data_IF_212359452146
#
_entry.id   IF_212359452146
#
_cell.length_a   1.000
_cell.length_b   1.000
_cell.length_c   1.000
_cell.angle_alpha   90.00
_cell.angle_beta   90.00
_cell.angle_gamma   90.00
#
_symmetry.space_group_name_H-M   'P 1'
#
loop_
_entity.id
_entity.type
_entity.pdbx_description
1 polymer ?
#
# COMPACT_ATOMS: atom_id res chain seq x y z
N UNK A 1 -11.25 38.31 -10.39
CA UNK A 1 -10.84 36.77 -9.52
C UNK A 1 -9.62 37.02 -8.16
N UNK A 2 -9.64 36.98 -7.25
CA UNK A 2 -8.91 36.89 -6.70
C UNK A 2 -8.31 35.93 -6.38
N UNK A 3 -7.16 36.03 -5.74
CA UNK A 3 -5.43 34.60 -6.25
C UNK A 3 -5.69 33.55 -4.89
N UNK A 4 -5.99 32.42 -5.66
CA UNK A 4 -6.21 31.37 -4.52
C UNK A 4 -4.83 30.91 -4.25
N UNK A 5 -4.85 31.14 -2.74
CA UNK A 5 -2.98 31.14 -1.78
C UNK A 5 -2.81 29.68 -1.79
N UNK A 6 -2.04 29.88 -2.44
CA UNK A 6 -0.88 27.95 -2.12
C UNK A 6 -0.36 27.71 -0.93
N UNK A 7 -1.11 27.84 -0.34
CA UNK A 7 -0.95 27.72 1.57
C UNK A 7 -1.19 26.71 2.06
N UNK A 8 -0.80 25.57 1.36
CA UNK A 8 -1.25 23.88 2.10
C UNK A 8 0.24 22.95 1.82
N UNK A 9 1.01 22.66 1.55
CA UNK A 9 2.57 22.33 1.48
C UNK A 9 3.64 22.52 2.87
N UNK A 10 3.60 23.63 3.06
CA UNK A 10 3.98 23.83 4.18
C UNK A 10 4.33 22.83 5.58
N UNK A 11 2.46 22.56 5.54
CA UNK A 11 2.09 22.01 6.81
C UNK A 11 2.87 20.66 6.93
N UNK A 12 3.00 20.19 5.90
CA UNK A 12 3.12 18.63 5.98
C UNK A 12 4.76 18.52 6.23
N UNK A 13 6.08 19.84 5.90
CA UNK A 13 7.19 19.91 5.92
C UNK A 13 7.55 19.76 7.47
N UNK A 14 6.65 21.03 7.85
CA UNK A 14 6.42 21.58 9.19
C UNK A 14 6.25 20.34 10.55
N UNK A 15 5.26 19.48 10.13
CA UNK A 15 4.87 18.59 10.96
C UNK A 15 6.02 17.01 11.10
N UNK A 16 6.66 16.78 9.85
CA UNK A 16 8.05 16.10 9.58
C UNK A 16 9.03 16.86 10.39
N UNK A 17 9.51 18.04 10.17
CA UNK A 17 10.34 18.68 11.08
C UNK A 17 10.12 18.81 12.71
N UNK A 18 9.14 18.76 13.16
CA UNK A 18 8.34 18.44 14.23
C UNK A 18 8.51 17.51 15.05
N UNK A 19 8.07 16.59 14.10
CA UNK A 19 8.42 15.18 14.66
C UNK A 19 9.85 14.29 14.67
N UNK A 20 10.87 14.74 13.70
CA UNK A 20 12.20 14.48 13.93
C UNK A 20 12.76 14.88 15.47
N UNK A 21 12.34 16.25 14.94
CA UNK A 21 13.30 16.95 16.37
C UNK A 21 12.45 16.50 17.49
N UNK A 22 11.29 16.17 17.88
CA UNK A 22 10.75 15.62 18.90
C UNK A 22 11.95 14.29 19.13
N UNK A 23 11.61 13.48 18.54
CA UNK A 23 12.59 12.58 18.28
C UNK A 23 13.88 12.54 18.75
N UNK A 24 14.55 13.47 18.08
CA UNK A 24 15.92 13.50 18.23
C UNK A 24 15.99 14.46 19.40
N UNK A 25 15.41 15.07 20.03
CA UNK A 25 15.43 15.42 21.52
C UNK A 25 14.90 14.22 22.63
N UNK A 26 14.18 13.72 22.49
CA UNK A 26 13.70 12.36 23.35
C UNK A 26 15.27 11.54 23.26
N UNK A 27 15.66 11.00 22.31
CA UNK A 27 17.08 10.37 22.31
C UNK A 27 18.03 10.91 23.04
N UNK A 28 18.23 12.12 22.67
CA UNK A 28 19.02 12.68 23.32
C UNK A 28 19.08 13.01 24.65
N UNK A 29 17.91 13.36 25.44
CA UNK A 29 17.62 13.34 26.60
C UNK A 29 17.56 12.01 27.72
N UNK A 30 17.41 10.91 27.14
CA UNK A 30 17.31 9.76 27.79
C UNK A 30 18.52 9.90 28.53
N UNK A 31 18.80 9.44 30.08
CA UNK A 31 19.81 9.39 30.96
C UNK A 31 20.10 8.06 29.95
N UNK A 32 19.68 7.09 29.85
CA UNK A 32 19.81 5.69 29.63
C UNK A 32 19.83 5.11 27.95
N UNK A 33 20.79 5.44 27.44
CA UNK A 33 21.08 5.17 26.29
C UNK A 33 21.72 3.96 25.73
N UNK A 34 22.40 3.52 27.16
CA UNK A 34 23.00 2.40 27.26
C UNK A 34 21.92 1.17 26.57
N UNK A 35 20.95 1.31 27.47
CA UNK A 35 20.02 0.17 27.70
C UNK A 35 18.89 0.61 26.40
N UNK A 36 18.77 1.40 25.62
CA UNK A 36 17.85 1.48 24.64
C UNK A 36 18.37 0.74 23.42
N UNK A 37 20.04 1.22 23.80
CA UNK A 37 20.98 0.10 22.07
C UNK A 37 21.14 -1.29 22.56
N UNK A 38 20.51 -1.40 23.87
CA UNK A 38 20.66 -3.24 24.29
C UNK A 38 19.37 -3.68 24.08
N UNK A 39 18.01 -2.73 24.28
CA UNK A 39 17.39 -3.42 23.38
C UNK A 39 16.80 -3.31 22.09
N UNK A 40 17.46 -2.76 21.56
CA UNK A 40 17.18 -2.54 20.27
C UNK A 40 18.53 -3.55 19.64
N UNK A 41 19.73 -3.99 19.88
CA UNK A 41 20.00 -5.42 19.67
C UNK A 41 19.64 -6.55 20.22
N UNK A 42 19.10 -6.37 20.78
CA UNK A 42 18.40 -7.70 21.37
C UNK A 42 16.89 -8.14 20.09
N UNK A 43 16.02 -6.66 20.19
CA UNK A 43 15.15 -6.79 19.36
C UNK A 43 15.74 -6.90 17.48
N UNK A 44 16.57 -7.03 17.27
CA UNK A 44 17.72 -7.27 15.99
C UNK A 44 17.69 -8.99 16.01
N UNK A 45 18.34 -9.32 17.33
CA UNK A 45 18.48 -10.38 17.08
C UNK A 45 17.54 -11.41 17.61
N UNK A 46 16.34 -11.04 18.05
CA UNK A 46 15.04 -11.78 17.57
C UNK A 46 14.08 -10.96 17.01
N UNK A 47 14.10 -10.87 16.06
CA UNK A 47 13.95 -9.86 14.54
C UNK A 47 11.97 -10.66 14.44
N UNK A 48 12.06 -12.03 14.55
CA UNK A 48 10.46 -12.84 14.54
C UNK A 48 9.52 -12.76 15.49
N UNK A 49 9.78 -12.57 16.61
CA UNK A 49 9.51 -11.92 17.98
C UNK A 49 8.59 -10.61 17.96
N UNK A 50 9.45 -9.64 17.65
CA UNK A 50 8.87 -8.46 17.47
C UNK A 50 8.26 -8.04 16.51
N UNK A 51 8.35 -8.75 15.29
CA UNK A 51 7.39 -8.89 13.45
C UNK A 51 6.47 -9.52 14.08
N UNK A 52 6.02 -10.56 15.12
CA UNK A 52 4.89 -11.18 15.33
C UNK A 52 4.14 -10.10 15.93
N UNK A 53 4.87 -9.13 17.26
CA UNK A 53 4.37 -8.28 17.52
C UNK A 53 3.59 -6.97 17.34
N UNK A 54 4.22 -6.48 16.71
CA UNK A 54 4.08 -5.26 15.82
C UNK A 54 3.08 -5.73 14.84
N UNK A 55 2.70 -6.96 14.17
CA UNK A 55 1.54 -7.64 13.19
C UNK A 55 0.71 -7.89 14.19
N UNK A 56 0.11 -8.29 15.73
CA UNK A 56 -0.57 -8.18 16.43
C UNK A 56 -1.16 -7.26 16.46
N UNK A 57 -0.34 -6.14 16.89
CA UNK A 57 -0.79 -4.74 17.63
C UNK A 57 -1.28 -4.30 16.54
N UNK A 58 -0.90 -4.00 15.15
CA UNK A 58 -1.34 -3.64 13.95
C UNK A 58 -2.56 -3.86 13.57
N UNK A 59 -2.65 -5.40 14.10
CA UNK A 59 -3.88 -6.55 13.53
C UNK A 59 -5.28 -6.00 14.48
N UNK A 60 -4.61 -5.72 15.91
CA UNK A 60 -5.65 -4.98 16.93
C UNK A 60 -6.31 -3.67 16.97
N UNK A 61 -5.09 -3.16 16.10
CA UNK A 61 -5.59 -1.75 15.70
C UNK A 61 -6.39 -1.32 14.60
N UNK A 62 -6.37 -1.85 13.77
CA UNK A 62 -7.09 -1.91 12.37
C UNK A 62 -8.31 -2.63 12.67
N UNK A 63 -8.07 -3.53 13.74
CA UNK A 63 -9.80 -4.48 14.24
C UNK A 63 -10.41 -3.36 14.77
N UNK A 64 -9.73 -2.67 15.51
CA UNK A 64 -10.17 -1.56 16.94
C UNK A 64 -10.75 -0.32 15.61
N UNK A 65 -10.07 0.38 14.85
CA UNK A 65 -9.73 1.05 13.86
C UNK A 65 -11.19 0.87 13.34
N UNK A 66 -11.59 -0.50 12.73
CA UNK A 66 -12.50 -0.71 11.45
C UNK A 66 -13.96 -1.26 12.39
N UNK A 67 -13.55 -1.63 13.60
CA UNK A 67 -14.68 -1.94 14.54
C UNK A 67 -15.65 -0.40 15.06
N UNK A 68 -14.76 0.59 15.07
CA UNK A 68 -15.29 2.17 15.65
C UNK A 68 -15.78 2.94 14.05
N UNK A 69 -16.78 2.91 13.95
CA UNK A 69 -17.49 3.86 13.04
C UNK A 69 -16.67 5.06 13.28
N UNK A 70 -15.69 5.42 12.75
CA UNK A 70 -14.53 6.72 13.33
C UNK A 70 -15.68 8.04 12.62
N UNK A 71 -15.86 8.17 11.63
CA UNK A 71 -16.86 8.91 11.02
C UNK A 71 -17.90 9.50 11.99
N UNK A 72 -18.72 8.63 12.56
CA UNK A 72 -19.69 8.89 13.26
C UNK A 72 -18.93 9.56 14.57
N UNK A 73 -17.98 8.96 15.03
CA UNK A 73 -17.98 9.41 16.77
C UNK A 73 -16.67 10.81 16.73
N UNK A 74 -16.04 11.30 15.15
CA UNK A 74 -15.49 12.63 15.36
C UNK A 74 -16.80 13.65 14.40
N UNK A 75 -16.99 14.51 15.44
CA UNK A 75 -17.04 15.68 14.75
C UNK A 75 -16.68 16.64 13.65
N UNK A 76 -15.63 16.36 13.92
CA UNK A 76 -14.40 17.12 12.52
C UNK A 76 -14.81 16.52 11.46
N UNK A 77 -14.76 15.22 11.41
CA UNK A 77 -15.26 14.73 9.86
C UNK A 77 -16.93 14.78 9.35
N UNK A 78 -17.55 15.37 10.48
CA UNK A 78 -19.43 15.36 9.87
C UNK A 78 -18.87 16.74 9.77
N UNK A 79 -18.42 17.74 10.58
CA UNK A 79 -18.30 19.24 9.87
C UNK A 79 -17.52 19.77 8.55
N UNK A 80 -16.15 18.29 8.07
CA UNK A 80 -15.88 18.33 6.50
C UNK A 80 -16.50 17.82 5.73
N UNK A 81 -17.26 16.65 5.73
CA UNK A 81 -18.25 16.33 4.82
C UNK A 81 -19.10 17.61 4.78
N UNK A 82 -19.81 18.12 5.81
CA UNK A 82 -20.82 19.13 5.48
C UNK A 82 -20.29 20.34 4.60
N UNK A 83 -18.88 20.80 4.66
CA UNK A 83 -18.10 22.24 4.34
C UNK A 83 -18.18 21.67 3.25
N UNK A 84 -17.54 20.66 2.51
CA UNK A 84 -16.69 20.37 1.48
C UNK A 84 -16.83 19.75 0.42
N UNK A 85 -16.89 19.42 -0.97
CA UNK A 85 -17.38 18.15 -1.67
C UNK A 85 -16.75 17.04 -1.78
N UNK A 86 -14.82 17.31 -1.47
CA UNK A 86 -13.93 16.45 -0.53
C UNK A 86 -14.49 15.93 0.60
N UNK A 87 -15.26 16.34 1.46
CA UNK A 87 -15.60 15.49 2.26
C UNK A 87 -16.88 14.78 1.90
N UNK A 88 -17.54 15.06 1.18
CA UNK A 88 -18.95 13.91 0.85
C UNK A 88 -18.43 13.03 -0.43
N UNK A 89 -16.91 12.88 -0.84
CA UNK A 89 -16.40 12.26 -1.53
C UNK A 89 -15.56 10.69 -0.89
N UNK A 90 -15.15 11.41 -0.03
CA UNK A 90 -14.09 11.01 1.64
C UNK A 90 -15.32 10.05 1.88
N UNK A 91 -16.10 10.49 2.33
CA UNK A 91 -17.68 10.13 3.17
C UNK A 91 -18.44 8.74 2.44
N UNK A 92 -18.66 9.03 1.07
CA UNK A 92 -18.80 8.16 0.03
C UNK A 92 -17.62 6.87 0.39
N UNK A 93 -16.47 7.10 -0.33
CA UNK A 93 -15.30 6.37 -0.06
C UNK A 93 -15.63 5.28 1.29
N UNK A 94 -15.43 6.32 2.55
CA UNK A 94 -15.47 5.56 3.73
C UNK A 94 -16.73 4.65 3.84
N UNK A 95 -18.10 5.28 3.38
CA UNK A 95 -18.79 4.28 3.47
C UNK A 95 -19.07 2.84 2.84
N UNK A 96 -18.42 3.20 1.80
CA UNK A 96 -18.17 1.85 0.62
C UNK A 96 -16.76 0.87 0.93
N UNK A 97 -15.83 1.73 1.32
CA UNK A 97 -14.95 0.71 2.46
C UNK A 97 -15.41 0.23 3.84
N UNK A 98 -15.64 0.72 4.35
CA UNK A 98 -16.41 0.24 5.37
C UNK A 98 -17.38 -1.02 5.27
N UNK A 99 -18.42 -0.69 4.10
CA UNK A 99 -18.80 -1.96 3.73
C UNK A 99 -19.03 -3.04 3.65
N UNK A 100 -17.79 -3.30 2.22
CA UNK A 100 -16.32 -4.21 2.22
C UNK A 100 -15.90 -4.88 3.65
N UNK A 101 -15.44 -3.88 4.23
CA UNK A 101 -14.85 -4.96 5.65
C UNK A 101 -15.54 -5.53 6.67
N UNK A 102 -16.90 -4.72 6.32
CA UNK A 102 -18.13 -5.87 7.47
C UNK A 102 -18.24 -6.64 6.99
N UNK A 103 -18.00 -7.46 5.60
CA UNK A 103 -18.01 -8.31 5.14
C UNK A 103 -16.55 -9.74 5.06
N UNK A 104 -16.45 -10.67 6.06
CA UNK A 104 -14.98 -11.24 6.36
C UNK A 104 -15.05 -11.76 4.91
N UNK A 105 -15.94 -12.69 4.31
CA UNK A 105 -15.72 -13.61 3.09
C UNK A 105 -15.08 -12.70 1.73
N UNK A 106 -15.39 -10.81 1.64
CA UNK A 106 -14.95 -10.69 0.79
C UNK A 106 -14.00 -9.88 0.98
N UNK A 107 -13.16 -9.53 2.25
CA UNK A 107 -12.10 -8.95 2.99
C UNK A 107 -10.97 -10.21 2.59
N UNK A 108 -11.36 -11.37 2.88
CA UNK A 108 -10.72 -12.64 2.81
C UNK A 108 -9.92 -12.79 1.38
N UNK A 109 -11.36 -12.74 0.80
CA UNK A 109 -11.08 -13.24 -1.01
C UNK A 109 -9.69 -11.88 -1.22
N UNK A 110 -10.61 -10.57 -1.26
CA UNK A 110 -9.19 -9.17 -1.74
C UNK A 110 -8.32 -9.30 -0.98
N UNK A 111 -8.09 -9.43 0.13
CA UNK A 111 -6.61 -10.09 1.06
C UNK A 111 -6.26 -11.27 0.03
N UNK A 112 -6.31 -12.02 0.09
CA UNK A 112 -5.24 -13.63 -1.04
C UNK A 112 -5.26 -12.13 -2.35
N UNK A 113 -6.41 -12.10 -3.37
CA UNK A 113 -6.37 -11.69 -4.50
C UNK A 113 -4.80 -10.36 -4.88
N UNK A 114 -4.91 -9.87 -3.26
CA UNK A 114 -3.72 -9.07 -3.22
C UNK A 114 -2.39 -9.73 -2.90
N UNK A 115 -2.06 -10.57 -2.05
CA UNK A 115 -1.08 -11.79 -1.88
C UNK A 115 -0.96 -12.06 -2.91
N UNK A 116 -1.49 -13.05 -3.79
CA UNK A 116 -1.62 -13.49 -5.14
C UNK A 116 -0.61 -12.71 -6.13
N UNK A 117 -1.12 -11.71 -5.92
CA UNK A 117 -0.98 -10.27 -7.09
C UNK A 117 0.85 -9.87 -6.64
N UNK A 118 0.81 -9.44 -5.00
CA UNK A 118 2.58 -9.42 -5.12
C UNK A 118 3.51 -10.57 -5.17
N UNK A 119 2.67 -11.61 -5.13
CA UNK A 119 3.91 -12.63 -5.20
C UNK A 119 4.03 -13.23 -6.89
N UNK A 120 3.01 -12.64 -7.04
CA UNK A 120 3.48 -13.01 -9.33
C UNK A 120 4.38 -11.71 -9.17
N UNK A 121 4.17 -10.41 -8.48
CA UNK A 121 4.96 -9.24 -8.74
C UNK A 121 6.70 -9.74 -8.30
N UNK A 122 7.06 -10.33 -7.09
CA UNK A 122 8.23 -10.70 -6.52
C UNK A 122 8.65 -11.59 -7.30
N UNK A 123 8.35 -12.63 -8.02
CA UNK A 123 8.46 -13.38 -9.02
C UNK A 123 8.82 -13.16 -9.83
N UNK A 124 8.40 -12.24 -10.54
CA UNK A 124 8.74 -11.22 -11.62
C UNK A 124 10.18 -11.01 -11.63
N UNK A 125 10.04 -10.26 -10.60
CA UNK A 125 10.98 -9.31 -9.81
C UNK A 125 12.51 -9.98 -9.79
N UNK A 126 12.16 -11.55 -9.48
CA UNK A 126 13.58 -12.55 -8.94
C UNK A 126 14.02 -12.93 -10.14
N UNK A 127 13.31 -13.45 -10.95
CA UNK A 127 13.38 -13.90 -12.53
C UNK A 127 14.12 -12.76 -13.17
N UNK A 128 13.68 -11.66 -12.95
CA UNK A 128 14.34 -10.28 -13.57
C UNK A 128 15.55 -10.48 -13.74
N UNK A 129 16.18 -10.43 -11.77
CA UNK A 129 17.27 -10.03 -10.79
C UNK A 129 17.94 -11.24 -11.43
N UNK A 130 17.74 -12.55 -11.81
CA UNK A 130 18.58 -13.68 -12.14
C UNK A 130 19.10 -13.57 -13.59
N UNK A 131 18.10 -12.50 -14.63
CA UNK A 131 18.60 -12.24 -15.71
C UNK A 131 19.56 -10.85 -15.58
N UNK A 132 20.10 -10.47 -14.92
CA UNK A 132 20.52 -9.25 -14.75
C UNK A 132 22.13 -10.05 -13.98
N UNK A 133 21.90 -11.04 -13.47
CA UNK A 133 22.72 -12.13 -12.45
C UNK A 133 23.24 -11.02 -11.38
N UNK A 134 21.80 -10.76 -10.89
CA UNK A 134 22.20 -10.36 -9.29
C UNK A 134 22.25 -11.44 -8.33
N UNK A 135 23.23 -11.25 -8.15
CA UNK A 135 23.44 -12.69 -6.71
C UNK A 135 23.09 -11.75 -5.58
N UNK A 136 22.24 -11.99 -4.83
CA UNK A 136 22.11 -11.74 -3.26
C UNK A 136 23.05 -12.44 -1.94
N UNK A 137 23.64 -13.64 -2.12
CA UNK A 137 23.69 -14.69 -1.83
C UNK A 137 25.51 -14.72 -2.31
N UNK A 138 26.20 -14.78 -1.26
CA UNK A 138 27.65 -14.80 -2.06
C UNK A 138 27.96 -16.74 -2.54
N UNK A 139 28.85 -16.41 -3.81
CA UNK A 139 28.99 -17.86 -3.83
C UNK A 139 30.04 -18.99 -3.18
N UNK A 140 29.14 -19.82 -2.88
CA UNK A 140 30.01 -20.66 -1.53
C UNK A 140 30.48 -21.86 -2.92
N UNK A 141 31.73 -22.26 -2.80
CA UNK A 141 32.24 -23.39 -3.70
C UNK A 141 31.74 -24.96 -3.59
N UNK A 142 30.47 -25.51 -3.35
CA UNK A 142 30.09 -26.73 -3.44
C UNK A 142 29.15 -26.32 -3.95
N UNK A 143 29.47 -27.46 -5.24
CA UNK A 143 28.66 -27.59 -6.92
C UNK A 143 27.10 -28.16 -6.46
N UNK A 144 27.02 -28.99 -5.39
CA UNK A 144 25.42 -29.12 -5.14
C UNK A 144 24.22 -28.78 -4.89
N UNK A 145 24.50 -27.54 -4.39
CA UNK A 145 23.70 -26.75 -3.47
C UNK A 145 22.80 -25.79 -4.19
N UNK A 146 23.01 -26.22 -5.71
CA UNK A 146 21.99 -24.60 -6.61
C UNK A 146 20.99 -25.12 -6.58
N UNK A 147 19.93 -26.12 -6.17
CA UNK A 147 18.41 -25.43 -6.21
C UNK A 147 17.95 -25.01 -4.84
N UNK A 148 18.92 -25.04 -3.77
CA UNK A 148 18.45 -24.39 -2.44
C UNK A 148 18.95 -23.39 -2.35
N UNK A 149 19.73 -22.67 -2.98
CA UNK A 149 20.34 -21.17 -3.46
C UNK A 149 19.58 -20.75 -3.93
N UNK A 150 18.68 -20.68 -5.23
CA UNK A 150 17.66 -20.25 -5.59
C UNK A 150 16.38 -19.79 -4.87
N UNK A 151 15.89 -20.95 -3.69
CA UNK A 151 14.92 -20.90 -2.95
C UNK A 151 15.11 -19.40 -1.43
N UNK A 152 16.86 -19.70 -1.16
CA UNK A 152 16.87 -18.56 -0.44
C UNK A 152 17.16 -17.67 -0.95
N UNK A 153 17.50 -17.30 -1.99
CA UNK A 153 17.48 -15.71 -2.96
C UNK A 153 15.90 -15.78 -3.35
N UNK A 154 15.10 -16.65 -3.59
CA UNK A 154 13.58 -15.60 -3.83
C UNK A 154 12.97 -16.11 -1.94
N UNK A 155 13.21 -16.09 -1.36
CA UNK A 155 13.70 -16.11 0.35
C UNK A 155 13.84 -14.35 0.64
N UNK A 156 15.36 -13.62 0.48
CA UNK A 156 15.44 -12.36 0.34
C UNK A 156 14.43 -11.71 -0.73
N UNK A 157 14.29 -11.85 -2.06
CA UNK A 157 13.17 -10.99 -2.70
C UNK A 157 11.45 -10.83 -2.05
N UNK A 158 11.30 -12.19 -1.74
CA UNK A 158 9.55 -12.39 -0.48
C UNK A 158 9.78 -11.32 0.60
N UNK A 159 11.34 -11.36 1.27
CA UNK A 159 11.41 -10.24 2.06
C UNK A 159 11.52 -8.34 1.77
N UNK A 160 12.61 -8.20 1.06
CA UNK A 160 12.87 -6.91 0.08
C UNK A 160 11.97 -6.32 -0.52
N UNK A 161 11.03 -6.75 -1.01
CA UNK A 161 10.54 -6.33 -2.22
C UNK A 161 8.76 -5.67 -1.57
N UNK A 162 8.06 -6.88 -0.88
CA UNK A 162 6.92 -5.86 -0.23
C UNK A 162 7.67 -4.39 0.85
N UNK A 163 8.51 -4.61 1.16
CA UNK A 163 9.14 -3.29 1.74
C UNK A 163 9.42 -2.34 1.08
N UNK A 164 10.18 -2.90 -0.30
CA UNK A 164 10.46 -1.53 -1.25
C UNK A 164 8.89 -1.23 -1.81
N UNK A 165 8.00 -2.03 -1.93
CA UNK A 165 6.33 -1.53 -2.52
C UNK A 165 5.86 -0.69 -1.37
N UNK A 166 5.59 -1.39 -0.44
CA UNK A 166 5.20 -0.04 0.86
C UNK A 166 5.55 1.25 0.34
N UNK A 167 7.02 1.53 0.79
CA UNK A 167 7.86 2.69 0.86
C UNK A 167 7.44 3.60 -0.58
N UNK A 168 7.30 2.42 -1.89
CA UNK A 168 6.95 3.06 -2.83
C UNK A 168 5.68 3.97 -3.33
N UNK A 169 4.63 3.17 -2.15
CA UNK A 169 3.49 3.82 -2.01
C UNK A 169 3.01 5.39 -1.40
N UNK A 170 4.31 5.60 -0.87
CA UNK A 170 4.27 6.88 -0.25
C UNK A 170 4.30 7.87 -1.56
N UNK A 171 3.02 8.77 -1.62
CA UNK A 171 3.73 9.80 -2.51
C UNK A 171 4.48 11.00 -2.39
N UNK A 172 5.79 10.63 -2.25
CA UNK A 172 6.56 11.67 -2.25
C UNK A 172 7.25 12.22 -3.45
N UNK A 173 6.82 11.19 -4.50
CA UNK A 173 7.47 11.14 -5.83
C UNK A 173 6.19 10.78 -6.95
N UNK A 174 6.04 11.45 -8.13
CA UNK A 174 4.78 10.93 -9.32
C UNK A 174 5.23 9.16 -9.22
N UNK A 175 4.68 8.46 -9.35
CA UNK A 175 4.03 7.19 -9.69
C UNK A 175 5.14 6.52 -8.34
N UNK A 176 5.59 6.74 -7.70
CA UNK A 176 7.02 6.45 -6.21
C UNK A 176 7.95 5.77 -6.94
N UNK A 177 8.17 6.65 -8.42
CA UNK A 177 9.63 5.72 -8.53
C UNK A 177 10.63 6.27 -7.73
N UNK A 178 10.81 7.40 -7.87
CA UNK A 178 12.03 7.62 -7.01
C UNK A 178 12.12 6.95 -5.65
N UNK A 179 11.28 6.68 -4.93
CA UNK A 179 10.85 6.48 -3.97
C UNK A 179 11.44 4.84 -3.77
N UNK A 180 10.77 4.33 -4.89
CA UNK A 180 11.06 2.95 -5.14
C UNK A 180 12.89 2.31 -5.64
N UNK A 181 12.95 2.97 -6.29
CA UNK A 181 14.85 3.70 -6.70
C UNK A 181 15.61 3.39 -5.34
N UNK A 182 15.16 4.34 -4.71
CA UNK A 182 15.92 5.57 -3.78
C UNK A 182 16.08 3.45 -2.42
N UNK A 183 14.74 3.03 -2.50
CA UNK A 183 14.53 2.02 -1.68
C UNK A 183 15.56 0.77 -1.86
N UNK A 184 14.70 0.43 -3.08
CA UNK A 184 16.03 -0.45 -4.21
C UNK A 184 17.60 -0.49 -4.01
N UNK A 185 17.81 0.79 -4.07
CA UNK A 185 19.71 1.15 -4.04
C UNK A 185 19.69 0.58 -2.03
N UNK A 186 19.17 1.57 -1.58
CA UNK A 186 19.23 1.13 0.37
C UNK A 186 19.35 -0.15 0.30
N UNK A 187 18.49 -1.06 0.26
CA UNK A 187 17.95 -2.00 0.77
C UNK A 187 18.68 -3.37 0.22
N UNK A 188 18.66 -3.36 -1.33
CA UNK A 188 19.77 -3.97 -2.00
C UNK A 188 21.69 -4.11 -1.61
N UNK A 189 21.69 -2.78 -1.48
CA UNK A 189 22.78 -2.19 -1.22
C UNK A 189 23.69 -2.59 -0.17
N UNK A 190 23.03 -2.94 0.96
CA UNK A 190 23.61 -3.08 1.85
C UNK A 190 25.06 -4.23 1.91
N UNK A 191 26.00 -4.21 2.73
CA UNK A 191 26.87 -5.04 2.37
C UNK A 191 26.83 -6.68 2.33
N UNK A 192 26.10 -6.88 3.17
CA UNK A 192 25.22 -8.49 3.22
C UNK A 192 24.72 -9.02 2.15
N UNK A 193 24.44 -8.31 0.89
CA UNK A 193 24.01 -8.60 0.02
C UNK A 193 24.68 -7.93 -1.54
N UNK A 194 25.57 -6.85 -0.90
CA UNK A 194 26.66 -6.56 -2.16
C UNK A 194 26.31 -6.02 -3.53
N UNK A 195 25.12 -6.37 -3.89
CA UNK A 195 24.98 -5.78 -5.44
C UNK A 195 25.33 -4.51 -5.68
N UNK A 196 25.79 -4.67 -6.69
CA UNK A 196 26.46 -3.04 -7.29
C UNK A 196 25.15 -2.10 -7.93
N UNK A 197 24.89 -1.06 -6.78
CA UNK A 197 24.31 0.44 -7.48
C UNK A 197 23.36 0.26 -8.71
N UNK A 198 24.58 -0.06 -9.44
CA UNK A 198 23.47 -0.12 -10.97
C UNK A 198 22.58 -1.10 -11.20
N UNK A 199 22.98 -2.38 -11.21
CA UNK A 199 21.94 -3.56 -10.89
C UNK A 199 20.81 -3.28 -10.83
N UNK A 200 20.86 -2.77 -8.84
CA UNK A 200 19.94 -2.33 -8.51
C UNK A 200 18.81 -1.86 -9.04
N UNK A 201 19.04 -0.20 -9.57
CA UNK A 201 18.58 0.75 -10.21
C UNK A 201 18.28 0.43 -11.64
N UNK A 202 18.53 -0.48 -12.63
CA UNK A 202 18.02 -0.95 -13.58
C UNK A 202 17.24 -2.35 -13.11
N UNK A 203 17.42 -3.26 -11.91
CA UNK A 203 15.75 -3.96 -11.80
C UNK A 203 14.60 -3.09 -11.63
N UNK A 204 14.81 -2.12 -10.75
CA UNK A 204 13.72 -1.20 -10.14
C UNK A 204 12.76 -0.78 -11.33
N UNK A 205 13.93 -0.04 -12.22
CA UNK A 205 13.66 0.52 -13.65
C UNK A 205 12.91 -0.09 -15.01
N UNK A 206 13.16 -1.81 -15.02
CA UNK A 206 12.36 -2.40 -15.61
C UNK A 206 11.59 -3.02 -15.04
N UNK A 207 11.07 -3.56 -14.09
CA UNK A 207 10.53 -3.30 -13.03
C UNK A 207 8.65 -2.64 -12.92
N UNK A 208 9.53 -1.50 -12.90
CA UNK A 208 8.58 0.03 -13.68
C UNK A 208 8.02 -0.30 -14.93
N UNK A 209 8.97 -0.02 -16.23
CA UNK A 209 8.36 -0.15 -17.27
C UNK A 209 7.53 -1.37 -17.78
N UNK A 210 7.77 -2.55 -16.87
CA UNK A 210 6.82 -3.90 -17.19
C UNK A 210 5.63 -3.55 -16.14
N UNK A 211 5.30 -2.75 -15.32
CA UNK A 211 4.24 -2.21 -14.90
C UNK A 211 3.22 -1.03 -15.41
N UNK A 212 4.09 -0.02 -15.85
CA UNK A 212 3.64 0.46 -17.46
C UNK A 212 3.12 0.07 -18.32
N UNK A 213 3.51 -0.85 -18.85
CA UNK A 213 3.34 -1.50 -20.02
C UNK A 213 1.85 -2.34 -19.74
N UNK A 214 1.71 -2.45 -18.53
CA UNK A 214 0.63 -3.55 -18.41
C UNK A 214 -0.46 -2.86 -17.93
N UNK A 215 -0.10 -1.74 -17.41
CA UNK A 215 -1.23 -0.37 -17.16
C UNK A 215 -1.78 0.62 -18.26
N UNK A 216 -1.07 0.42 -19.54
CA UNK A 216 -0.99 0.73 -20.86
C UNK A 216 -2.05 -0.11 -21.05
N UNK A 217 -1.77 -1.85 -21.39
CA UNK A 217 -2.60 -2.92 -21.46
C UNK A 217 -4.00 -2.86 -21.30
N UNK A 218 -4.58 -2.66 -19.70
CA UNK A 218 -5.40 -2.54 -19.22
C UNK A 218 -6.29 -1.36 -19.40
N UNK A 219 -5.49 -0.02 -19.68
CA UNK A 219 -5.92 1.14 -20.22
C UNK A 219 -6.61 1.44 -21.82
N UNK A 220 -5.84 0.17 -22.71
CA UNK A 220 -6.76 -0.21 -24.00
C UNK A 220 -7.53 -1.27 -23.67
N UNK A 221 -8.01 -1.65 -22.65
CA UNK A 221 -8.84 -2.71 -22.68
C UNK A 221 -10.09 -2.28 -22.54
N UNK A 222 -9.40 -1.09 -21.22
CA UNK A 222 -10.85 -0.37 -20.81
C UNK A 222 -11.53 1.11 -21.61
N UNK A 223 -10.32 1.44 -22.49
CA UNK A 223 -11.00 2.55 -23.52
C UNK A 223 -11.75 1.87 -24.21
N UNK A 224 -11.72 0.13 -24.85
CA UNK A 224 -12.09 -0.23 -25.86
C UNK A 224 -13.42 -0.79 -25.23
N UNK A 225 -13.80 -1.65 -24.05
CA UNK A 225 -14.84 -1.80 -23.25
C UNK A 225 -15.77 -0.79 -22.96
N UNK A 226 -15.46 0.25 -22.51
CA UNK A 226 -16.60 1.36 -22.04
C UNK A 226 -17.12 1.87 -23.45
N UNK A 227 -16.36 1.85 -24.63
CA UNK A 227 -17.34 1.63 -26.18
C UNK A 227 -18.52 1.43 -26.10
N UNK A 228 -18.46 -0.29 -25.06
CA UNK A 228 -19.85 -0.54 -25.27
C UNK A 228 -20.78 -0.04 -23.65
N UNK A 229 -21.18 0.87 -24.45
CA UNK A 229 -22.11 1.18 -22.97
C UNK A 229 -23.14 0.33 -22.00
N UNK A 230 -22.43 0.20 -21.16
CA UNK A 230 -23.71 -0.12 -19.93
C UNK A 230 -24.88 0.50 -20.14
N UNK A 231 -25.77 -0.08 -21.31
CA UNK A 231 -27.20 0.46 -21.40
C UNK A 231 -27.59 0.59 -19.96
N UNK A 232 -27.50 2.19 -19.81
CA UNK A 232 -28.26 2.01 -18.02
C UNK A 232 -29.09 1.32 -17.80
N UNK A 233 -29.04 0.52 -16.61
CA UNK A 233 -30.33 -0.21 -16.11
C UNK A 233 -31.34 0.97 -16.73
N UNK A 234 -32.62 0.85 -17.77
CA UNK A 234 -33.44 1.23 -17.50
C UNK A 234 -34.20 1.59 -16.18
N UNK A 235 -34.28 2.92 -15.70
CA UNK A 235 -34.47 2.72 -14.40
C UNK A 235 -36.22 2.24 -14.78
N UNK A 236 -36.60 1.38 -13.91
CA UNK A 236 -37.88 1.25 -14.27
C UNK A 236 -38.92 2.32 -14.11
N UNK A 237 -39.53 2.83 -15.21
CA UNK A 237 -40.45 3.19 -15.66
C UNK A 237 -42.07 2.51 -15.05
N UNK A 238 -42.05 0.94 -14.92
CA UNK A 238 -42.07 0.30 -14.20
C UNK A 238 -42.57 0.40 -12.68
N UNK A 239 -42.68 1.82 -12.13
CA UNK A 239 -43.75 2.57 -11.44
C UNK A 239 -45.21 1.48 -11.55
N UNK A 240 -45.51 0.89 -12.06
CA UNK A 240 -46.69 0.08 -12.90
C UNK A 240 -47.81 0.78 -12.45
N UNK A 241 -48.34 1.32 -13.37
CA UNK A 241 -49.40 1.56 -13.63
C UNK A 241 -50.81 1.06 -12.64
N UNK A 242 -50.36 -0.22 -12.29
CA UNK A 242 -51.03 -0.95 -10.93
C UNK A 242 -50.97 -0.54 -10.04
N UNK A 243 -49.96 0.30 -9.55
CA UNK A 243 -49.82 0.51 -8.21
C UNK A 243 -50.74 1.92 -7.97
N UNK A 244 -50.87 2.61 -9.44
CA UNK A 244 -51.86 4.09 -9.35
C UNK A 244 -53.49 3.47 -9.57
N UNK A 245 -52.99 2.13 -9.98
CA UNK A 245 -54.66 1.86 -10.39
C UNK A 245 -55.04 1.47 -9.42
N UNK A 246 -54.46 0.82 -8.29
CA UNK A 246 -54.48 0.03 -6.93
C UNK A 246 -54.98 0.81 -6.23
N UNK A 247 -54.15 2.11 -6.29
CA UNK A 247 -54.65 3.15 -5.32
C UNK A 247 -55.91 4.03 -5.96
N UNK A 248 -55.55 4.07 -6.65
CA UNK A 248 -57.79 4.42 -7.44
C UNK A 248 -58.60 3.86 -7.11
N UNK A 249 -58.69 2.24 -7.30
CA UNK A 249 -59.54 1.76 -6.71
C UNK A 249 -60.25 1.79 -5.18
N UNK A 250 -59.04 2.08 -4.41
CA UNK A 250 -59.31 2.01 -2.95
C UNK A 250 -59.63 3.67 -2.78
N UNK A 251 -59.93 4.61 -3.49
CA UNK A 251 -60.31 5.44 -3.50
C UNK A 251 -61.66 5.94 -4.12
N UNK A 252 -62.22 4.91 -4.55
CA UNK A 252 -63.97 4.74 -4.95
C UNK A 252 -64.49 4.38 -4.13
#
# INVERSE_FOLDING_TARGET
MPPVPERRHWIGLLQLALGIGLISVLIVRMDNRQDVLTALSTITQRWYTAAAAILCFLGCLLTAAFRRNVFEHFAFFRRLEEKTELGAMLSQIYRAFHGCLTHPGLLTRTLLLSLINHLFFIVAAFLLGAGLQIQTIAPDDTPHIAPIRRIAELGTYLTVFPVINGIATIPATPGGLGTRDAATKFLLGVPEFGVQPSRAVTLSLLLYVITLFWSLVVGIVYAIGIIYPATPPSCGSTITNETLQNIRERSS
#
